data_IF_225974456593
#
_entry.id   IF_225974456593
#
_cell.length_a   1.000
_cell.length_b   1.000
_cell.length_c   1.000
_cell.angle_alpha   90.00
_cell.angle_beta   90.00
_cell.angle_gamma   90.00
#
_symmetry.space_group_name_H-M   'P 1'
#
loop_
_entity.id
_entity.type
_entity.pdbx_description
1 polymer ?
#
# COMPACT_ATOMS: atom_id res chain seq x y z
N UNK A 1 5.16 40.35 21.19
CA UNK A 1 5.79 39.20 20.30
C UNK A 1 5.17 37.99 20.32
N UNK A 2 4.34 37.70 18.94
CA UNK A 2 3.70 36.79 18.82
C UNK A 2 4.43 35.58 18.32
N UNK A 3 4.17 34.52 19.36
CA UNK A 3 4.78 33.25 19.13
C UNK A 3 4.07 32.50 18.22
N UNK A 4 4.81 32.33 16.96
CA UNK A 4 4.01 31.81 15.55
C UNK A 4 3.82 30.10 16.63
N UNK A 5 2.60 29.74 16.51
CA UNK A 5 2.18 28.44 16.93
C UNK A 5 2.39 27.87 15.69
N UNK A 6 3.51 26.74 16.20
CA UNK A 6 3.84 25.28 15.82
C UNK A 6 2.67 24.75 14.54
N UNK A 7 2.34 23.96 13.54
CA UNK A 7 1.54 23.74 13.62
C UNK A 7 2.05 22.38 14.20
N UNK A 8 0.91 21.86 14.43
CA UNK A 8 0.87 20.23 15.76
C UNK A 8 1.70 18.79 14.34
N UNK A 9 2.65 18.47 14.68
CA UNK A 9 3.58 17.70 14.01
C UNK A 9 2.97 15.94 13.95
N UNK A 10 2.47 15.27 12.98
CA UNK A 10 2.18 13.87 13.28
C UNK A 10 2.40 12.95 12.07
N UNK A 11 2.29 12.01 12.85
CA UNK A 11 2.55 10.88 12.05
C UNK A 11 1.47 9.94 11.71
N UNK A 12 1.13 9.76 10.26
CA UNK A 12 0.35 9.25 9.56
C UNK A 12 0.23 7.44 9.61
N UNK A 13 -0.48 6.93 10.34
CA UNK A 13 -0.72 5.54 10.07
C UNK A 13 -1.93 4.85 8.93
N UNK A 14 -1.33 4.89 7.58
CA UNK A 14 -1.92 3.87 6.70
C UNK A 14 -1.96 2.62 6.45
N UNK A 15 -3.41 1.48 7.00
CA UNK A 15 -3.38 0.70 7.01
C UNK A 15 -3.66 -0.08 5.58
N UNK A 16 -3.75 -1.46 5.49
CA UNK A 16 -4.24 -2.48 4.63
C UNK A 16 -5.54 -2.22 4.57
N UNK A 17 -6.13 -2.56 3.11
CA UNK A 17 -7.50 -2.72 2.64
C UNK A 17 -7.64 -3.06 1.38
N UNK A 18 -6.75 -3.79 0.37
CA UNK A 18 -7.05 -3.60 -0.76
C UNK A 18 -6.91 -2.43 -1.46
N UNK A 19 -8.10 -2.68 -2.54
CA UNK A 19 -8.16 -1.31 -3.17
C UNK A 19 -9.46 -0.52 -2.80
N UNK A 20 -9.84 -0.71 -1.45
CA UNK A 20 -10.20 0.49 -0.26
C UNK A 20 -9.39 1.51 0.03
N UNK A 21 -8.04 1.02 -0.05
CA UNK A 21 -6.95 2.06 0.27
C UNK A 21 -6.55 3.14 -0.65
N UNK A 22 -7.42 3.34 -1.63
CA UNK A 22 -7.06 4.27 -2.51
C UNK A 22 -7.82 5.91 -1.86
N UNK A 23 -8.81 5.12 -0.83
CA UNK A 23 -9.16 6.34 0.14
C UNK A 23 -8.15 7.15 1.43
N UNK A 24 -6.97 6.15 1.28
CA UNK A 24 -5.53 7.12 1.67
C UNK A 24 -5.50 8.81 1.85
N UNK A 25 -5.76 8.74 0.25
CA UNK A 25 -5.21 9.91 -0.99
C UNK A 25 -5.86 11.26 -0.20
N UNK A 26 -7.36 10.34 -0.51
CA UNK A 26 -8.08 11.94 -0.38
C UNK A 26 -8.15 12.01 1.47
N UNK A 27 -8.11 11.55 1.97
CA UNK A 27 -7.62 11.74 3.65
C UNK A 27 -6.50 12.56 3.78
N UNK A 28 -5.43 12.43 3.07
CA UNK A 28 -4.17 12.59 3.32
C UNK A 28 -3.93 14.61 2.30
N UNK A 29 -5.02 14.39 1.57
CA UNK A 29 -5.51 15.75 0.69
C UNK A 29 -5.74 16.39 1.83
N UNK A 30 -7.20 16.30 2.60
CA UNK A 30 -7.83 16.78 3.28
C UNK A 30 -6.75 17.60 4.63
N UNK A 31 -5.83 16.19 4.99
CA UNK A 31 -4.93 17.06 5.76
C UNK A 31 -3.52 17.95 5.49
N UNK A 32 -3.19 17.87 4.40
CA UNK A 32 -2.41 18.75 4.32
C UNK A 32 -2.88 20.03 4.09
N UNK A 33 -4.29 20.11 3.84
CA UNK A 33 -5.59 21.22 3.75
C UNK A 33 -5.18 21.58 5.19
N UNK A 34 -5.07 21.06 6.50
CA UNK A 34 -4.99 21.45 7.95
C UNK A 34 -3.84 22.40 8.51
N UNK A 35 -4.18 23.16 9.45
CA UNK A 35 -2.45 23.39 10.06
C UNK A 35 -1.87 22.39 11.19
N UNK A 36 -1.66 20.93 10.03
CA UNK A 36 -1.23 20.25 10.51
C UNK A 36 0.76 19.50 9.41
N UNK A 37 1.84 19.12 10.44
CA UNK A 37 3.06 19.02 10.07
C UNK A 37 3.06 17.21 10.21
N UNK A 38 2.96 17.09 8.53
CA UNK A 38 3.08 15.69 8.40
C UNK A 38 4.63 15.11 8.42
N UNK A 39 4.87 14.43 9.66
CA UNK A 39 6.44 14.33 10.05
C UNK A 39 6.83 12.49 9.27
N UNK A 40 5.82 12.26 9.00
CA UNK A 40 6.02 10.48 9.12
C UNK A 40 5.03 9.78 8.17
N UNK A 41 5.00 9.29 6.96
CA UNK A 41 4.11 8.03 6.56
C UNK A 41 4.35 6.75 7.49
N UNK A 42 3.63 6.14 7.81
CA UNK A 42 3.80 4.72 8.12
C UNK A 42 2.58 3.50 7.58
N UNK A 43 3.05 2.88 6.40
CA UNK A 43 2.18 2.17 5.34
C UNK A 43 2.25 0.66 5.97
N UNK A 44 0.99 -0.15 5.71
CA UNK A 44 1.02 -1.87 5.44
C UNK A 44 -0.09 -2.11 4.08
N UNK A 45 0.98 -2.69 3.76
CA UNK A 45 0.07 -3.28 2.12
C UNK A 45 -0.22 -2.28 1.16
N UNK A 46 -1.54 -1.74 0.62
CA UNK A 46 -1.69 -0.90 0.01
C UNK A 46 -1.90 0.69 0.71
N UNK A 47 -1.55 0.82 2.42
CA UNK A 47 -1.07 1.92 3.06
C UNK A 47 0.31 2.07 3.03
N UNK A 48 1.38 1.01 2.55
CA UNK A 48 2.64 1.51 2.16
C UNK A 48 2.76 2.04 0.64
N UNK A 49 1.81 1.49 -0.15
CA UNK A 49 1.73 2.42 -1.48
C UNK A 49 1.10 3.91 -1.49
N UNK A 50 0.20 3.75 -1.00
CA UNK A 50 -0.49 5.22 -0.90
C UNK A 50 0.90 6.43 0.03
N UNK A 51 1.28 5.88 1.15
CA UNK A 51 2.31 6.32 1.76
C UNK A 51 3.32 6.57 1.02
N UNK A 52 3.94 5.71 -0.07
CA UNK A 52 4.69 5.97 -0.83
C UNK A 52 4.82 7.53 -1.66
N UNK A 53 3.37 7.01 -2.47
CA UNK A 53 3.28 8.22 -3.16
C UNK A 53 3.37 9.79 -2.75
N UNK A 54 2.30 9.66 -1.72
CA UNK A 54 2.50 10.54 -0.91
C UNK A 54 3.95 11.45 0.01
N UNK A 55 4.99 10.14 0.21
CA UNK A 55 6.41 10.64 0.45
C UNK A 55 6.92 11.36 -0.66
N UNK A 56 6.60 10.79 -1.87
CA UNK A 56 7.56 11.06 -2.89
C UNK A 56 7.37 12.38 -3.35
N UNK A 57 5.98 12.26 -3.71
CA UNK A 57 5.46 14.01 -4.24
C UNK A 57 4.24 14.24 -3.52
N UNK A 58 4.86 15.69 -2.41
CA UNK A 58 3.64 16.29 -1.69
C UNK A 58 2.74 16.76 -2.01
N UNK A 59 2.50 17.38 -3.33
CA UNK A 59 1.21 17.38 -4.33
C UNK A 59 0.53 16.33 -4.68
N UNK A 60 -0.39 16.30 -3.36
CA UNK A 60 -1.37 15.00 -3.58
C UNK A 60 -2.75 15.55 -4.06
N UNK A 61 -2.49 16.34 -5.30
CA UNK A 61 -3.44 17.03 -6.72
C UNK A 61 -3.06 16.01 -7.40
N UNK A 62 -1.53 16.39 -7.63
CA UNK A 62 -0.35 15.86 -8.85
C UNK A 62 -1.00 13.68 -8.56
N UNK A 63 -0.55 14.07 -7.20
CA UNK A 63 -0.67 12.08 -7.03
C UNK A 63 -1.65 11.51 -7.05
N UNK A 64 -3.05 11.62 -7.02
CA UNK A 64 -4.11 11.54 -7.11
C UNK A 64 -4.45 11.60 -8.56
N UNK A 65 -4.12 12.76 -9.25
CA UNK A 65 -4.40 12.62 -10.68
C UNK A 65 -3.76 11.45 -11.49
N UNK A 66 -2.05 11.45 -11.59
CA UNK A 66 -1.49 10.66 -11.49
C UNK A 66 -1.83 8.99 -11.28
N UNK A 67 -2.82 8.64 -10.51
CA UNK A 67 -3.23 7.34 -9.92
C UNK A 67 -4.37 7.01 -10.65
N UNK A 68 -5.53 7.92 -11.08
CA UNK A 68 -6.13 7.96 -11.89
C UNK A 68 -5.93 8.01 -12.84
N UNK A 69 -5.60 8.04 -13.80
CA UNK A 69 -4.61 8.32 -15.41
C UNK A 69 -4.38 7.05 -15.74
N UNK A 70 -3.52 6.50 -14.38
CA UNK A 70 -3.17 5.00 -14.37
C UNK A 70 -3.94 4.08 -14.58
N UNK A 71 -4.88 3.77 -13.50
CA UNK A 71 -6.09 3.49 -13.04
C UNK A 71 -7.48 3.34 -14.32
N UNK A 72 -7.18 4.03 -14.52
CA UNK A 72 -8.16 4.69 -15.98
C UNK A 72 -8.03 3.91 -17.33
N UNK A 73 -6.30 3.64 -17.68
CA UNK A 73 -5.93 3.59 -18.59
C UNK A 73 -6.31 2.34 -19.34
N UNK A 74 -6.01 1.91 -20.49
CA UNK A 74 -6.49 0.75 -21.39
C UNK A 74 -5.51 -0.57 -20.84
N UNK A 75 -4.14 0.16 -20.64
CA UNK A 75 -3.14 -0.70 -20.17
C UNK A 75 -3.88 -1.56 -18.63
N UNK A 76 -4.11 -0.99 -17.62
CA UNK A 76 -4.74 -1.33 -16.40
C UNK A 76 -5.64 -2.53 -16.64
N UNK A 77 -7.09 -1.63 -17.06
CA UNK A 77 -8.37 -2.01 -17.44
C UNK A 77 -8.27 -4.07 -17.88
N UNK A 78 -7.23 -3.77 -18.61
CA UNK A 78 -7.57 -5.05 -18.91
C UNK A 78 -6.96 -6.33 -18.44
N UNK A 79 -5.60 -5.66 -17.85
CA UNK A 79 -5.67 -6.82 -16.54
C UNK A 79 -6.09 -6.91 -15.33
N UNK A 80 -6.76 -5.92 -15.14
CA UNK A 80 -7.80 -6.00 -13.98
C UNK A 80 -8.66 -7.33 -14.00
N UNK A 81 -9.21 -7.09 -15.25
CA UNK A 81 -10.34 -8.69 -15.07
C UNK A 81 -9.20 -9.78 -14.59
N UNK A 82 -8.11 -10.03 -14.97
CA UNK A 82 -7.41 -10.88 -14.46
C UNK A 82 -6.78 -11.15 -13.09
N UNK A 83 -6.98 -9.93 -12.31
CA UNK A 83 -6.89 -10.35 -11.26
C UNK A 83 -8.26 -9.69 -10.06
N UNK A 84 -9.21 -9.90 -10.83
CA UNK A 84 -10.56 -10.19 -10.30
C UNK A 84 -10.90 -11.57 -10.61
N UNK A 85 -10.75 -12.57 -11.86
CA UNK A 85 -11.02 -13.60 -11.66
C UNK A 85 -10.40 -14.55 -11.05
N UNK A 86 -9.17 -14.50 -10.66
CA UNK A 86 -8.33 -14.72 -9.87
C UNK A 86 -8.44 -15.06 -8.40
N UNK A 87 -9.15 -14.43 -7.86
CA UNK A 87 -9.98 -14.43 -6.11
C UNK A 87 -10.61 -15.11 -6.15
N UNK A 88 -10.52 -16.27 -4.67
CA UNK A 88 -11.59 -17.40 -4.85
C UNK A 88 -12.89 -16.39 -4.41
N UNK A 89 -13.84 -16.93 -5.33
CA UNK A 89 -15.26 -16.60 -4.73
C UNK A 89 -15.31 -16.52 -3.21
N UNK A 90 -15.93 -15.97 -2.75
CA UNK A 90 -16.23 -15.94 -1.60
C UNK A 90 -17.99 -16.71 -1.33
N UNK A 91 -17.55 -17.46 -1.37
CA UNK A 91 -19.31 -18.70 -1.20
C UNK A 91 -19.52 -18.62 0.48
N UNK A 92 -19.55 -17.26 1.07
CA UNK A 92 -20.62 -17.35 2.01
C UNK A 92 -21.26 -15.77 2.46
N UNK A 93 -22.48 -15.48 2.26
CA UNK A 93 -23.40 -14.43 2.95
C UNK A 93 -23.81 -14.40 4.04
N UNK A 94 -22.63 -12.97 4.16
CA UNK A 94 -22.35 -12.57 5.68
C UNK A 94 -21.32 -12.14 6.37
N UNK A 95 -20.20 -12.49 6.08
CA UNK A 95 -18.79 -12.15 6.61
C UNK A 95 -17.92 -10.56 6.18
N UNK A 96 -18.93 -9.21 6.72
CA UNK A 96 -18.22 -8.51 6.43
C UNK A 96 -16.65 -8.67 6.24
N UNK A 97 -15.81 -7.60 5.33
CA UNK A 97 -14.79 -8.26 4.81
C UNK A 97 -13.64 -7.84 5.74
N UNK A 98 -13.39 -7.33 6.96
CA UNK A 98 -12.12 -7.23 7.81
C UNK A 98 -12.22 -8.99 8.71
N UNK A 99 -13.25 -9.54 8.70
CA UNK A 99 -13.38 -10.66 9.63
C UNK A 99 -13.05 -11.97 8.64
N UNK A 100 -13.26 -11.45 6.86
CA UNK A 100 -13.12 -13.09 6.50
C UNK A 100 -11.56 -13.01 6.25
N UNK A 101 -10.93 -11.64 5.72
CA UNK A 101 -9.31 -11.36 5.67
C UNK A 101 -8.96 -11.85 6.84
N UNK A 102 -8.99 -11.55 8.17
CA UNK A 102 -8.54 -12.25 9.34
C UNK A 102 -8.89 -13.95 9.13
N UNK A 103 -9.91 -14.51 8.72
CA UNK A 103 -9.73 -15.68 8.73
C UNK A 103 -8.77 -16.48 7.75
N UNK A 104 -8.96 -15.89 6.47
CA UNK A 104 -8.18 -15.98 5.38
C UNK A 104 -6.51 -15.75 6.05
N UNK A 105 -6.33 -14.68 6.52
CA UNK A 105 -4.75 -14.77 7.23
C UNK A 105 -4.46 -15.72 8.23
N UNK A 106 -5.11 -16.58 9.25
CA UNK A 106 -5.28 -17.16 9.94
C UNK A 106 -5.25 -18.66 9.49
N UNK A 107 -5.55 -18.80 8.23
CA UNK A 107 -5.89 -19.49 7.65
C UNK A 107 -4.64 -19.84 7.05
N UNK A 108 -3.88 -19.37 6.73
CA UNK A 108 -2.36 -18.99 6.14
C UNK A 108 -1.42 -19.06 6.79
N UNK A 109 -1.61 -18.61 7.82
CA UNK A 109 -0.42 -18.70 9.27
C UNK A 109 -0.40 -20.05 9.61
N UNK A 110 -1.46 -20.83 9.91
CA UNK A 110 -1.88 -22.40 10.02
C UNK A 110 -1.01 -23.13 9.52
N UNK A 111 -0.44 -23.21 7.65
CA UNK A 111 -0.14 -23.92 7.26
C UNK A 111 1.25 -23.86 6.65
N UNK A 112 2.23 -23.85 7.66
CA UNK A 112 3.46 -24.59 6.58
C UNK A 112 3.61 -25.85 5.51
N UNK A 113 2.33 -25.75 5.57
CA UNK A 113 2.65 -26.95 3.97
C UNK A 113 2.07 -26.25 2.69
N UNK A 114 1.87 -24.52 3.09
CA UNK A 114 1.15 -24.12 1.69
C UNK A 114 2.24 -23.17 1.14
N UNK A 115 3.25 -23.15 1.75
CA UNK A 115 4.58 -22.49 1.01
C UNK A 115 4.48 -22.66 -0.67
N UNK A 116 4.32 -24.04 -1.09
CA UNK A 116 3.73 -24.32 -2.41
C UNK A 116 2.52 -24.15 -2.93
N UNK A 117 1.86 -23.21 -2.55
CA UNK A 117 0.31 -22.37 -3.14
C UNK A 117 1.12 -21.17 -3.16
N UNK A 118 2.12 -20.46 -2.66
CA UNK A 118 2.61 -19.33 -2.77
C UNK A 118 3.37 -19.04 -4.31
N UNK A 119 3.55 -20.66 -5.12
CA UNK A 119 4.29 -20.71 -6.56
C UNK A 119 3.23 -20.83 -7.53
N UNK A 120 1.85 -21.05 -7.34
CA UNK A 120 0.99 -21.27 -8.25
C UNK A 120 1.00 -20.09 -9.56
N UNK A 121 0.45 -20.35 -10.23
CA UNK A 121 0.06 -19.72 -11.25
C UNK A 121 -0.83 -18.21 -11.29
N UNK A 122 -1.81 -18.49 -10.26
CA UNK A 122 -2.62 -17.14 -10.24
C UNK A 122 -1.83 -15.86 -9.39
N UNK A 123 -0.97 -16.56 -8.11
CA UNK A 123 0.07 -16.09 -6.79
C UNK A 123 1.32 -14.87 -7.64
N UNK A 124 1.48 -15.99 -8.66
CA UNK A 124 2.92 -15.22 -9.69
C UNK A 124 2.27 -14.28 -10.67
N UNK A 125 1.16 -14.07 -11.38
CA UNK A 125 0.34 -13.47 -12.10
C UNK A 125 -0.28 -12.28 -11.16
N UNK A 126 -0.62 -12.56 -10.06
CA UNK A 126 -1.18 -11.31 -9.07
C UNK A 126 0.08 -10.30 -8.87
N UNK A 127 1.39 -11.09 -8.38
CA UNK A 127 2.72 -10.69 -8.04
C UNK A 127 3.41 -9.63 -9.71
N UNK A 128 3.34 -10.50 -10.54
CA UNK A 128 3.53 -9.55 -11.80
C UNK A 128 3.04 -8.39 -12.35
N UNK A 129 1.66 -8.05 -11.95
CA UNK A 129 0.53 -7.40 -12.24
C UNK A 129 0.59 -6.32 -10.89
N UNK A 130 0.95 -6.40 -9.88
CA UNK A 130 1.54 -5.43 -8.74
C UNK A 130 2.58 -5.30 -9.16
N UNK A 131 3.87 -5.92 -9.24
CA UNK A 131 5.12 -4.95 -10.29
C UNK A 131 4.53 -4.14 -10.90
N UNK A 132 4.30 -4.21 -11.97
CA UNK A 132 3.59 -3.41 -12.76
C UNK A 132 3.33 -2.15 -12.46
N UNK A 133 2.18 -2.14 -11.48
CA UNK A 133 1.28 -0.90 -11.03
C UNK A 133 2.46 -0.32 -10.02
N UNK A 134 3.45 -0.86 -9.22
CA UNK A 134 4.59 -0.67 -8.87
C UNK A 134 5.61 0.36 -9.21
N UNK A 135 6.38 -0.18 -10.49
CA UNK A 135 6.84 0.38 -11.54
C UNK A 135 6.29 1.53 -12.16
N UNK A 136 5.38 1.55 -12.57
CA UNK A 136 4.43 2.53 -12.86
C UNK A 136 4.30 3.46 -12.14
N UNK A 137 4.04 3.81 -10.84
CA UNK A 137 3.35 4.66 -10.00
C UNK A 137 4.77 5.21 -8.99
N UNK A 138 5.56 4.59 -8.36
CA UNK A 138 6.73 4.90 -7.85
C UNK A 138 8.01 4.77 -8.65
N UNK A 139 8.44 5.47 -8.35
CA UNK A 139 10.07 5.68 -9.21
C UNK A 139 10.91 5.04 -8.33
N UNK A 140 11.88 4.58 -9.22
CA UNK A 140 13.41 3.83 -8.72
C UNK A 140 14.30 4.45 -7.70
N UNK A 141 13.94 5.19 -6.50
CA UNK A 141 14.64 5.52 -5.75
C UNK A 141 15.14 4.89 -4.17
N UNK A 142 16.05 5.48 -3.66
CA UNK A 142 16.13 5.13 -2.19
C UNK A 142 14.94 5.92 -1.51
N UNK A 143 14.26 4.28 -0.25
CA UNK A 143 13.42 5.00 0.96
C UNK A 143 13.60 6.83 1.27
N UNK A 144 14.84 6.60 1.77
CA UNK A 144 15.66 7.68 2.19
C UNK A 144 15.66 9.01 1.75
N UNK A 145 15.16 9.22 0.11
CA UNK A 145 15.50 10.39 -0.62
C UNK A 145 13.99 10.60 -0.47
N UNK A 146 13.20 9.87 -0.62
CA UNK A 146 11.03 10.32 -0.11
C UNK A 146 11.50 11.80 0.17
N UNK A 147 10.68 12.62 0.04
CA UNK A 147 10.71 14.16 0.48
C UNK A 147 10.10 14.49 1.96
N UNK A 148 8.95 13.56 2.25
CA UNK A 148 8.40 13.50 3.37
C UNK A 148 8.79 11.86 4.06
N UNK A 149 9.76 11.61 5.09
CA UNK A 149 9.88 10.54 5.58
C UNK A 149 8.92 9.62 5.42
N UNK A 150 9.61 8.07 5.34
CA UNK A 150 8.69 7.14 4.92
C UNK A 150 8.92 5.36 6.49
N UNK A 151 8.02 4.99 6.37
CA UNK A 151 8.25 3.55 7.00
C UNK A 151 7.41 2.37 6.36
N UNK A 152 7.86 1.79 5.64
CA UNK A 152 6.67 0.56 5.25
C UNK A 152 6.82 -0.92 6.31
N UNK A 153 5.52 -1.19 6.95
CA UNK A 153 5.93 -2.40 7.48
C UNK A 153 5.54 -3.46 6.89
N UNK A 154 5.99 -4.23 7.05
CA UNK A 154 6.57 -5.68 6.36
C UNK A 154 6.76 -6.90 7.07
N UNK A 155 6.29 -8.23 6.94
CA UNK A 155 6.46 -9.57 7.88
C UNK A 155 7.15 -10.53 6.87
N UNK A 156 8.62 -10.54 7.71
CA UNK A 156 9.57 -11.37 7.43
C UNK A 156 8.92 -12.80 7.00
N UNK A 157 8.95 -13.79 6.48
CA UNK A 157 8.15 -14.77 6.08
C UNK A 157 8.78 -15.82 7.01
N UNK A 158 10.57 -15.97 6.72
CA UNK A 158 11.22 -17.56 7.82
C UNK A 158 10.94 -17.13 9.33
N UNK A 159 11.11 -15.73 9.73
CA UNK A 159 10.76 -15.56 11.18
C UNK A 159 9.56 -15.31 11.74
N UNK A 160 8.71 -14.79 10.84
CA UNK A 160 7.08 -14.43 11.41
C UNK A 160 7.26 -13.51 11.82
N UNK A 161 8.41 -12.56 12.29
CA UNK A 161 8.56 -11.23 12.59
C UNK A 161 8.07 -9.64 11.95
N UNK A 162 7.35 -8.84 12.67
CA UNK A 162 7.21 -7.86 11.97
C UNK A 162 8.63 -6.79 11.62
N UNK A 163 9.24 -6.94 9.94
CA UNK A 163 9.94 -5.82 9.65
C UNK A 163 9.71 -4.37 9.75
N UNK A 164 10.37 -3.46 9.82
CA UNK A 164 9.72 -2.03 9.39
C UNK A 164 11.32 -1.47 8.69
N UNK A 165 10.64 -1.42 6.93
CA UNK A 165 11.83 -0.68 5.77
C UNK A 165 11.78 0.58 6.11
N UNK A 166 12.90 1.27 6.28
CA UNK A 166 12.96 2.63 6.48
C UNK A 166 14.16 3.52 5.42
N UNK A 167 14.75 2.08 4.87
CA UNK A 167 16.15 2.25 3.78
C UNK A 167 16.11 1.54 2.46
N UNK A 168 16.51 1.44 1.74
CA UNK A 168 16.61 0.32 0.27
C UNK A 168 15.68 0.79 -0.73
N UNK A 169 15.79 0.30 -1.71
CA UNK A 169 15.20 0.39 -3.02
C UNK A 169 13.49 0.48 -2.77
N UNK A 170 12.73 1.62 -2.89
CA UNK A 170 11.64 2.29 -2.65
C UNK A 170 10.58 1.66 -3.25
N UNK A 171 10.79 0.75 -4.38
CA UNK A 171 9.71 -0.34 -4.97
C UNK A 171 9.71 -1.43 -4.00
N UNK A 172 11.12 -2.37 -4.16
CA UNK A 172 11.30 -3.48 -3.65
C UNK A 172 10.67 -3.27 -1.80
N UNK A 173 10.85 -2.23 -0.89
CA UNK A 173 10.13 -1.95 -0.25
C UNK A 173 8.22 -1.65 0.17
N UNK A 174 7.77 -1.15 -1.46
CA UNK A 174 6.20 -1.31 -1.24
C UNK A 174 5.87 -3.05 -1.63
N UNK A 175 6.64 -3.83 -2.65
CA UNK A 175 6.05 -4.97 -2.25
C UNK A 175 6.25 -5.94 -1.31
N UNK A 176 6.99 -6.12 -0.47
CA UNK A 176 7.72 -6.87 0.17
C UNK A 176 6.19 -6.91 1.40
#
# INVERSE_FOLDING_TARGET
MIIASENPAAVLALGGGGARGIAHLGVIEVLHQMPISIQRYVGVSIGGLAGALCAVDPDTAAVQSHVTEYLTSERFQSKQAALFMAAPKADEPGASGLFAWYHQVKKYIGARRKLAALFSKPALLEANIMQEVVDALIPDIDIRDTSTPLSIVALDLYSGKKIVLTEGPLQAAVMA
#
